data_IF_271112153567
#
_entry.id   IF_271112153567
#
_cell.length_a   1.000
_cell.length_b   1.000
_cell.length_c   1.000
_cell.angle_alpha   90.00
_cell.angle_beta   90.00
_cell.angle_gamma   90.00
#
_symmetry.space_group_name_H-M   'P 1'
#
loop_
_entity.id
_entity.type
_entity.pdbx_description
1 polymer ?
#
# COMPACT_ATOMS: atom_id res chain seq x y z
N UNK A 1 11.44 24.41 33.26
CA UNK A 1 10.97 24.91 32.14
C UNK A 1 9.96 24.31 31.64
N UNK A 2 8.78 24.62 31.76
CA UNK A 2 7.59 24.57 31.50
C UNK A 2 6.97 24.26 30.00
N UNK A 3 7.18 23.80 29.20
CA UNK A 3 6.76 23.27 27.47
C UNK A 3 4.99 23.73 27.70
N UNK A 4 4.66 24.36 27.30
CA UNK A 4 3.01 25.08 27.22
C UNK A 4 3.29 24.09 26.03
N UNK A 5 1.36 22.95 26.45
CA UNK A 5 1.40 22.18 25.55
C UNK A 5 0.39 22.73 24.54
N UNK A 6 0.87 23.40 23.69
CA UNK A 6 0.04 23.78 22.04
C UNK A 6 -1.10 23.03 22.04
N UNK A 7 -2.35 24.01 22.80
CA UNK A 7 -3.36 23.38 22.63
C UNK A 7 -3.82 23.82 20.84
N UNK A 8 -4.41 22.70 20.65
CA UNK A 8 -4.97 22.37 19.24
C UNK A 8 -6.14 23.28 18.79
N UNK A 9 -5.90 24.55 18.12
CA UNK A 9 -7.02 25.36 17.68
C UNK A 9 -8.09 24.69 16.88
N UNK A 10 -9.21 24.69 17.21
CA UNK A 10 -10.12 24.13 17.18
C UNK A 10 -10.32 24.54 15.71
N UNK A 11 -10.69 23.35 15.22
CA UNK A 11 -10.60 23.16 13.38
C UNK A 11 -11.81 24.38 12.97
N UNK A 12 -12.81 25.12 13.60
CA UNK A 12 -13.53 26.18 13.28
C UNK A 12 -12.78 27.34 13.21
N UNK A 13 -11.78 27.66 13.85
CA UNK A 13 -11.81 28.85 14.60
C UNK A 13 -10.14 28.95 13.69
N UNK A 14 -9.57 27.50 13.57
CA UNK A 14 -8.26 27.72 12.45
C UNK A 14 -9.19 28.23 10.92
N UNK A 15 -9.79 27.62 10.69
CA UNK A 15 -10.65 27.97 9.42
C UNK A 15 -11.07 29.20 9.42
N UNK A 16 -11.54 30.20 9.89
CA UNK A 16 -11.68 31.52 10.29
C UNK A 16 -10.12 32.32 10.20
N UNK A 17 -9.65 32.22 10.53
CA UNK A 17 -8.08 32.80 10.80
C UNK A 17 -7.65 32.50 9.80
N UNK A 18 -7.68 31.78 8.79
CA UNK A 18 -7.14 31.85 7.53
C UNK A 18 -7.77 32.20 6.30
N UNK A 19 -9.12 32.34 6.75
CA UNK A 19 -9.96 32.86 5.19
C UNK A 19 -9.67 34.72 6.25
N UNK A 20 -9.38 34.95 6.70
CA UNK A 20 -9.32 36.02 7.30
C UNK A 20 -7.68 37.24 6.35
N UNK A 21 -6.75 35.68 6.53
CA UNK A 21 -5.56 35.88 5.74
C UNK A 21 -5.35 36.16 4.36
N UNK A 22 -6.69 35.89 3.77
CA UNK A 22 -6.89 35.42 2.61
C UNK A 22 -6.98 34.10 1.91
N UNK A 23 -6.58 33.09 2.52
CA UNK A 23 -6.37 32.04 2.33
C UNK A 23 -7.62 30.69 2.82
N UNK A 24 -7.52 30.24 1.31
CA UNK A 24 -8.54 29.61 0.94
C UNK A 24 -8.57 27.74 1.34
N UNK A 25 -8.98 27.65 2.57
CA UNK A 25 -8.53 26.28 2.78
C UNK A 25 -9.49 24.96 2.07
N UNK A 26 -9.01 24.56 1.32
CA UNK A 26 -9.39 22.91 0.66
C UNK A 26 -9.42 21.67 1.80
N UNK A 27 -10.72 21.36 1.73
CA UNK A 27 -10.59 19.90 2.70
C UNK A 27 -11.43 18.74 2.14
N UNK A 28 -10.42 18.05 2.53
CA UNK A 28 -10.62 16.36 1.77
C UNK A 28 -12.09 16.50 2.04
N UNK A 29 -12.79 16.29 0.66
CA UNK A 29 -13.85 15.23 1.09
C UNK A 29 -14.02 13.71 1.65
N UNK A 30 -14.13 13.75 2.97
CA UNK A 30 -14.38 13.06 3.69
C UNK A 30 -15.98 12.05 3.82
N UNK A 31 -16.14 11.00 2.74
CA UNK A 31 -16.94 10.49 2.90
C UNK A 31 -17.97 10.02 4.35
N UNK A 32 -19.04 10.37 4.63
CA UNK A 32 -19.17 10.20 6.22
C UNK A 32 -19.23 8.67 6.75
N UNK A 33 -18.51 8.36 7.19
CA UNK A 33 -17.84 6.95 8.02
C UNK A 33 -19.28 6.82 8.71
N UNK A 34 -20.12 6.19 9.45
CA UNK A 34 -20.69 6.03 10.61
C UNK A 34 -20.68 6.35 11.94
N UNK A 35 -20.91 7.09 12.25
CA UNK A 35 -20.12 7.72 13.43
C UNK A 35 -19.89 6.37 14.57
N UNK A 36 -18.95 5.96 14.19
CA UNK A 36 -18.33 4.72 15.44
C UNK A 36 -17.50 5.58 16.33
N UNK A 37 -18.20 5.35 17.73
CA UNK A 37 -17.37 5.88 19.11
C UNK A 37 -15.92 6.12 19.08
N UNK A 38 -15.35 7.18 19.60
CA UNK A 38 -13.65 6.99 19.74
C UNK A 38 -14.01 6.09 21.19
N UNK A 39 -12.86 4.63 20.82
CA UNK A 39 -12.08 4.23 21.66
C UNK A 39 -11.03 4.82 21.82
N UNK A 40 -10.20 4.66 22.80
CA UNK A 40 -8.73 4.71 22.77
C UNK A 40 -8.09 3.70 21.81
N UNK A 41 -7.69 4.17 20.86
CA UNK A 41 -6.28 3.51 20.09
C UNK A 41 -5.74 2.87 20.79
N UNK A 42 -5.59 1.38 21.38
CA UNK A 42 -4.95 1.04 22.34
C UNK A 42 -3.22 0.13 21.16
N UNK A 43 -2.01 0.77 21.52
CA UNK A 43 -1.00 0.28 20.96
C UNK A 43 -0.60 -1.02 20.59
N UNK A 44 -1.56 -1.95 21.29
CA UNK A 44 -1.78 -3.61 21.02
C UNK A 44 -2.04 -3.73 19.69
N UNK A 45 -2.88 -3.21 19.26
CA UNK A 45 -3.38 -3.42 17.88
C UNK A 45 -2.78 -3.78 16.63
N UNK A 46 -1.16 -3.61 16.96
CA UNK A 46 -0.17 -3.47 15.58
C UNK A 46 0.48 -4.21 15.80
N UNK A 47 -0.03 -5.49 17.19
CA UNK A 47 0.83 -6.09 17.17
C UNK A 47 0.24 -7.85 16.77
N UNK A 48 -1.33 -7.35 16.82
CA UNK A 48 -2.69 -8.68 16.50
C UNK A 48 -2.59 -8.61 15.07
N UNK A 49 -2.74 -7.35 14.35
CA UNK A 49 -2.13 -7.55 12.73
C UNK A 49 -1.05 -7.83 12.55
N UNK A 50 -0.32 -8.16 12.97
CA UNK A 50 1.37 -9.44 12.78
C UNK A 50 1.04 -10.64 12.34
N UNK A 51 -0.01 -10.80 13.03
CA UNK A 51 -0.58 -12.56 13.22
C UNK A 51 -1.87 -12.63 12.01
N UNK A 52 -2.61 -11.54 11.79
CA UNK A 52 -3.49 -11.25 10.29
C UNK A 52 -2.74 -12.07 9.08
N UNK A 53 -3.10 -12.56 8.28
CA UNK A 53 -2.37 -12.86 7.57
C UNK A 53 -2.08 -11.89 6.37
N UNK A 54 -0.99 -11.70 6.08
CA UNK A 54 -0.49 -10.14 4.87
C UNK A 54 -1.47 -9.98 3.78
N UNK A 55 -2.23 -8.71 3.66
CA UNK A 55 -3.24 -8.55 2.81
C UNK A 55 -3.16 -8.54 1.29
N UNK A 56 -1.81 -8.18 1.63
CA UNK A 56 -0.62 -7.90 -0.19
C UNK A 56 0.86 -8.49 -0.27
N UNK A 57 1.28 -9.12 -0.84
CA UNK A 57 2.39 -9.42 -1.36
C UNK A 57 3.08 -8.93 -2.75
N UNK A 58 3.60 -8.54 -2.78
CA UNK A 58 4.76 -7.31 -4.01
C UNK A 58 5.61 -8.64 -3.98
N UNK A 59 5.57 -8.85 -5.80
CA UNK A 59 6.71 -10.09 -6.03
C UNK A 59 7.93 -9.11 -6.67
N UNK A 60 9.03 -9.16 -6.51
CA UNK A 60 10.63 -8.44 -7.11
C UNK A 60 11.02 -9.14 -7.71
N UNK A 61 11.68 -8.84 -8.88
CA UNK A 61 13.01 -9.62 -9.21
C UNK A 61 13.82 -9.44 -8.05
N UNK A 62 15.08 -10.61 -8.25
CA UNK A 62 16.25 -9.96 -7.65
C UNK A 62 17.70 -8.53 -8.26
N UNK A 63 17.98 -8.11 -7.42
CA UNK A 63 19.15 -7.75 -8.27
C UNK A 63 18.24 -5.92 -8.02
N UNK A 64 17.07 -5.74 -7.43
CA UNK A 64 16.46 -4.05 -7.81
C UNK A 64 17.54 -3.30 -6.93
N UNK A 65 17.83 -2.33 -7.80
CA UNK A 65 18.83 -1.22 -7.09
C UNK A 65 17.53 -0.25 -5.91
N UNK A 66 18.83 0.17 -4.87
CA UNK A 66 17.94 0.90 -3.96
C UNK A 66 16.78 2.32 -4.43
N UNK A 67 17.42 2.88 -5.60
CA UNK A 67 16.34 3.93 -6.80
C UNK A 67 15.16 3.48 -6.81
N UNK A 68 15.03 1.95 -7.36
CA UNK A 68 13.89 1.51 -7.64
C UNK A 68 12.70 0.94 -6.72
N UNK A 69 13.94 0.28 -5.72
CA UNK A 69 13.03 -0.14 -4.33
C UNK A 69 12.79 1.28 -3.31
N UNK A 70 13.22 2.44 -3.66
CA UNK A 70 12.52 3.99 -2.76
C UNK A 70 11.37 3.92 -3.92
N UNK A 71 11.49 4.28 -5.12
CA UNK A 71 10.50 4.51 -5.70
C UNK A 71 8.63 3.76 -5.46
N UNK A 72 9.40 2.35 -5.76
CA UNK A 72 8.00 1.59 -4.92
C UNK A 72 7.89 1.55 -3.73
N UNK A 73 8.53 1.83 -2.33
CA UNK A 73 8.29 1.97 -1.49
C UNK A 73 7.53 3.52 -1.03
N UNK A 74 7.36 4.24 -2.03
CA UNK A 74 7.05 6.11 -2.01
C UNK A 74 5.64 5.71 -2.86
N UNK A 75 5.99 4.91 -4.08
CA UNK A 75 4.54 4.22 -4.75
C UNK A 75 3.40 3.56 -3.83
N UNK A 76 3.74 2.94 -3.05
CA UNK A 76 3.03 2.02 -1.98
C UNK A 76 2.60 2.55 -0.77
N UNK A 77 3.53 3.04 -0.29
CA UNK A 77 2.96 4.39 0.50
C UNK A 77 2.10 5.61 0.45
N UNK A 78 1.70 5.62 -0.65
CA UNK A 78 0.98 7.10 -1.52
C UNK A 78 -0.41 6.22 -1.11
N UNK A 79 -0.48 4.58 -1.69
CA UNK A 79 -1.99 4.14 -1.72
C UNK A 79 -2.28 3.40 -0.35
N UNK A 80 -1.41 3.63 0.71
CA UNK A 80 -2.15 3.46 2.03
C UNK A 80 -1.59 2.28 2.76
N UNK A 81 -1.74 1.90 4.13
CA UNK A 81 -1.38 1.39 4.77
C UNK A 81 -1.04 0.20 4.74
N UNK A 82 -2.02 -0.52 4.20
CA UNK A 82 -2.07 -2.31 3.68
C UNK A 82 -1.09 -2.12 1.95
N UNK A 83 -1.11 -1.49 1.89
CA UNK A 83 -0.16 -1.39 0.60
C UNK A 83 1.30 -1.47 1.03
N UNK A 84 1.46 -0.34 1.94
CA UNK A 84 2.95 0.18 2.71
C UNK A 84 3.48 -1.05 3.74
N UNK A 85 2.46 -1.52 4.04
CA UNK A 85 3.07 -3.23 5.04
C UNK A 85 3.07 -4.40 4.00
N UNK A 86 2.91 -4.35 3.07
CA UNK A 86 3.07 -5.43 1.85
C UNK A 86 4.16 -6.35 2.11
N UNK A 87 3.99 -7.31 2.27
CA UNK A 87 5.51 -8.00 2.35
C UNK A 87 6.28 -8.49 0.91
N UNK A 88 7.05 -8.32 0.95
CA UNK A 88 7.92 -8.31 -0.64
C UNK A 88 8.66 -9.58 -0.56
N UNK A 89 8.37 -9.95 -1.19
CA UNK A 89 9.11 -11.75 -1.72
C UNK A 89 10.47 -11.16 -3.19
N UNK A 90 11.08 -11.53 -3.43
CA UNK A 90 12.02 -11.94 -4.64
C UNK A 90 12.18 -13.22 -4.92
N UNK A 91 12.20 -12.86 -6.43
CA UNK A 91 12.60 -13.99 -7.28
C UNK A 91 13.86 -14.25 -7.86
N UNK A 92 14.24 -15.58 -7.23
CA UNK A 92 16.01 -15.57 -7.28
C UNK A 92 15.89 -16.95 -8.60
N UNK A 93 16.86 -17.27 -9.96
CA UNK A 93 16.71 -17.74 -10.78
C UNK A 93 15.45 -18.46 -10.91
N UNK A 94 14.37 -17.94 -10.93
CA UNK A 94 12.90 -17.84 -11.77
C UNK A 94 12.16 -18.71 -10.42
N UNK A 95 12.60 -18.93 -9.51
CA UNK A 95 11.40 -19.57 -8.37
C UNK A 95 11.83 -18.54 -7.26
N UNK A 96 10.77 -18.66 -6.57
CA UNK A 96 10.35 -17.73 -5.20
C UNK A 96 11.20 -18.40 -4.11
N UNK A 97 11.46 -17.33 -3.03
CA UNK A 97 11.83 -17.85 -1.72
C UNK A 97 10.97 -18.84 -1.32
N UNK A 98 11.02 -20.03 -0.58
CA UNK A 98 10.34 -20.71 0.69
C UNK A 98 9.66 -20.13 1.31
N UNK A 99 8.23 -20.25 1.12
CA UNK A 99 7.58 -19.97 1.96
C UNK A 99 6.50 -18.96 1.34
N UNK A 100 6.48 -18.70 0.20
CA UNK A 100 5.22 -17.78 -0.37
C UNK A 100 4.24 -17.28 0.84
N UNK A 101 4.05 -16.26 1.40
CA UNK A 101 2.74 -16.19 2.48
C UNK A 101 1.76 -16.67 1.75
N UNK A 102 0.40 -16.64 1.73
CA UNK A 102 -0.89 -16.75 1.59
C UNK A 102 -1.47 -15.25 1.70
N UNK A 103 -1.98 -14.48 0.62
CA UNK A 103 -2.54 -13.50 0.25
C UNK A 103 -3.61 -12.78 -0.07
N UNK A 104 -4.47 -11.81 -0.15
CA UNK A 104 -5.55 -11.67 -0.71
C UNK A 104 -5.32 -11.15 -2.37
N UNK A 105 -4.14 -10.35 -1.84
CA UNK A 105 -3.62 -9.66 -3.37
C UNK A 105 -1.86 -10.04 -3.29
N UNK A 106 -1.94 -10.14 -4.93
CA UNK A 106 -0.32 -10.21 -5.38
C UNK A 106 -0.26 -9.21 -6.56
N UNK A 107 1.07 -8.66 -5.87
CA UNK A 107 1.31 -7.36 -6.83
C UNK A 107 2.49 -8.01 -7.58
N UNK A 108 2.93 -7.98 -8.83
CA UNK A 108 3.83 -8.69 -9.52
C UNK A 108 4.92 -7.74 -10.60
N UNK A 109 5.71 -7.59 -10.18
CA UNK A 109 6.95 -6.86 -11.13
C UNK A 109 7.44 -7.74 -12.39
N UNK A 110 7.15 -7.80 -13.35
CA UNK A 110 7.99 -8.23 -14.38
C UNK A 110 7.06 -9.99 -14.58
N UNK A 111 7.05 -10.24 -15.91
CA UNK A 111 6.44 -11.72 -16.53
C UNK A 111 6.96 -12.54 -16.05
N UNK A 112 8.24 -12.66 -15.77
CA UNK A 112 9.23 -13.87 -14.95
C UNK A 112 8.91 -14.07 -14.06
N UNK A 113 8.43 -12.72 -13.01
CA UNK A 113 8.09 -12.51 -11.52
C UNK A 113 6.79 -13.98 -11.88
N UNK A 114 5.79 -13.52 -12.70
CA UNK A 114 4.68 -13.88 -12.59
C UNK A 114 4.39 -15.42 -12.69
N UNK A 115 5.68 -15.78 -13.85
CA UNK A 115 5.40 -17.00 -14.31
C UNK A 115 5.72 -18.04 -13.00
N UNK A 116 7.21 -17.26 -12.12
CA UNK A 116 7.61 -18.01 -10.81
C UNK A 116 6.52 -18.05 -10.08
N UNK A 117 5.53 -16.79 -9.91
CA UNK A 117 4.63 -16.98 -8.85
C UNK A 117 3.75 -17.87 -9.09
N UNK A 118 3.19 -18.37 -10.29
CA UNK A 118 2.49 -19.46 -10.80
C UNK A 118 2.37 -21.01 -10.49
N UNK A 119 3.93 -21.02 -10.21
CA UNK A 119 4.48 -22.31 -10.43
C UNK A 119 4.52 -22.76 -9.09
N UNK A 120 4.61 -21.64 -8.33
CA UNK A 120 4.98 -21.82 -6.28
C UNK A 120 4.09 -21.41 -5.59
N UNK A 121 3.04 -21.08 -6.11
CA UNK A 121 1.50 -20.90 -5.62
C UNK A 121 0.60 -22.40 -5.52
N UNK A 122 -0.25 -22.35 -4.55
CA UNK A 122 -1.09 -23.66 -4.77
C UNK A 122 -2.57 -22.73 -5.62
N UNK A 123 -3.01 -24.21 -6.36
CA UNK A 123 -3.78 -23.35 -7.01
C UNK A 123 -5.14 -22.90 -6.30
N UNK A 124 -5.66 -23.56 -5.56
CA UNK A 124 -6.62 -23.04 -4.27
C UNK A 124 -6.32 -21.37 -3.89
N UNK A 125 -4.72 -20.98 -4.13
CA UNK A 125 -4.78 -19.37 -3.24
C UNK A 125 -4.65 -18.64 -4.39
N UNK A 126 -4.42 -19.30 -5.74
CA UNK A 126 -4.68 -18.72 -7.04
C UNK A 126 -5.46 -18.28 -7.86
N UNK A 127 -6.60 -19.47 -7.55
CA UNK A 127 -8.27 -18.98 -7.95
C UNK A 127 -8.58 -17.82 -7.33
N UNK A 128 -8.35 -17.75 -5.54
CA UNK A 128 -9.18 -16.80 -4.54
C UNK A 128 -8.92 -15.52 -4.44
N UNK A 129 -7.33 -15.23 -5.44
CA UNK A 129 -6.07 -14.22 -4.83
C UNK A 129 -6.58 -13.01 -6.28
N UNK A 130 -6.60 -12.26 -6.10
CA UNK A 130 -6.69 -11.30 -6.78
C UNK A 130 -4.57 -10.96 -7.50
N UNK A 131 -4.43 -11.52 -8.63
CA UNK A 131 -2.70 -11.13 -8.95
C UNK A 131 -3.09 -9.87 -10.28
N UNK A 132 -2.06 -8.93 -10.26
CA UNK A 132 -1.75 -7.99 -10.79
C UNK A 132 -0.56 -7.75 -11.11
N UNK A 133 -0.32 -8.34 -12.45
CA UNK A 133 0.96 -7.76 -13.27
C UNK A 133 1.51 -6.34 -13.13
N UNK A 134 2.32 -6.16 -13.29
CA UNK A 134 2.87 -4.32 -13.34
C UNK A 134 4.15 -4.94 -14.11
N UNK A 135 5.09 -3.39 -14.75
CA UNK A 135 5.90 -3.84 -15.62
C UNK A 135 7.77 -3.96 -14.18
N UNK A 136 8.45 -4.11 -15.01
CA UNK A 136 9.70 -4.70 -14.61
C UNK A 136 10.17 -3.14 -13.97
N UNK A 137 10.72 -3.43 -12.62
CA UNK A 137 11.11 -1.94 -12.03
C UNK A 137 12.27 -1.56 -12.75
N UNK A 138 13.05 -1.41 -13.96
CA UNK A 138 13.90 -0.83 -14.82
C UNK A 138 13.16 0.26 -15.66
N UNK A 139 12.31 -0.79 -16.14
CA UNK A 139 11.48 0.24 -16.87
C UNK A 139 10.36 1.01 -15.94
N UNK A 140 10.34 1.21 -14.78
CA UNK A 140 9.49 2.07 -14.25
C UNK A 140 10.37 3.50 -13.90
N UNK A 141 11.90 3.31 -13.81
CA UNK A 141 12.61 4.26 -14.02
C UNK A 141 12.92 5.01 -15.57
N UNK A 142 12.88 4.01 -16.14
CA UNK A 142 13.00 4.45 -17.75
C UNK A 142 11.76 5.25 -18.24
N UNK A 143 10.65 4.48 -18.13
CA UNK A 143 8.79 4.94 -18.85
C UNK A 143 8.79 5.82 -17.99
N UNK A 144 7.56 7.03 -18.42
CA UNK A 144 6.50 7.74 -17.79
C UNK A 144 4.97 6.69 -17.86
N UNK A 145 5.25 5.74 -19.24
CA UNK A 145 3.82 5.31 -19.40
C UNK A 145 4.22 3.75 -18.71
N UNK A 146 4.87 3.27 -18.03
CA UNK A 146 5.61 2.13 -17.02
C UNK A 146 4.96 2.62 -15.54
N UNK A 147 5.43 4.36 -15.23
CA UNK A 147 4.60 4.30 -14.20
C UNK A 147 3.48 4.43 -14.03
N UNK A 148 2.38 5.50 -15.49
CA UNK A 148 1.28 5.18 -14.96
C UNK A 148 0.81 3.54 -15.20
N UNK A 149 0.75 2.78 -15.67
CA UNK A 149 0.43 1.50 -15.52
C UNK A 149 0.33 0.83 -14.07
N UNK A 150 1.90 1.38 -13.35
CA UNK A 150 2.06 0.49 -12.08
C UNK A 150 0.80 1.41 -11.19
N UNK A 151 0.82 2.59 -11.39
CA UNK A 151 -0.53 3.67 -10.64
C UNK A 151 -1.76 2.87 -10.57
N UNK A 152 -2.03 2.64 -12.12
CA UNK A 152 -3.14 1.85 -12.02
C UNK A 152 -3.65 0.22 -11.68
N UNK A 153 -2.29 -0.67 -11.66
CA UNK A 153 -2.31 -1.64 -10.78
C UNK A 153 -2.18 -1.47 -9.49
N UNK A 154 -1.52 -0.23 -9.30
CA UNK A 154 -1.80 -0.09 -7.78
C UNK A 154 -3.38 0.61 -7.00
N UNK A 155 -4.05 1.05 -7.85
CA UNK A 155 -5.26 1.54 -8.04
C UNK A 155 -6.06 0.63 -8.28
N UNK A 156 -6.26 -0.83 -8.49
CA UNK A 156 -6.82 -2.09 -8.95
C UNK A 156 -6.52 -2.20 -7.76
N UNK A 157 -5.28 -3.07 -6.94
CA UNK A 157 -5.41 -3.95 -5.89
C UNK A 157 -5.80 -2.99 -4.41
N UNK A 158 -5.92 -1.88 -4.47
CA UNK A 158 -6.57 -1.03 -3.51
C UNK A 158 -8.54 -1.34 -3.19
N UNK A 159 -8.46 -1.21 -4.18
CA UNK A 159 -9.93 -1.48 -4.69
C UNK A 159 -10.31 -2.83 -4.00
N UNK A 160 -9.51 -3.68 -4.44
CA UNK A 160 -10.00 -5.42 -4.32
C UNK A 160 -9.60 -5.44 -2.99
N UNK A 161 -8.37 -5.23 -1.94
CA UNK A 161 -8.59 -5.05 -1.10
C UNK A 161 -9.60 -4.01 0.05
N UNK A 162 -9.94 -3.04 -0.45
CA UNK A 162 -11.19 -2.66 0.19
C UNK A 162 -12.05 -3.30 0.03
N UNK A 163 -12.48 -3.49 -0.99
CA UNK A 163 -13.56 -4.42 -1.57
C UNK A 163 -14.33 -5.58 -0.43
N UNK A 164 -12.82 -6.19 0.04
CA UNK A 164 -12.62 -7.13 0.89
C UNK A 164 -12.71 -7.33 2.03
N UNK A 165 -13.02 -5.93 2.72
CA UNK A 165 -12.81 -5.68 4.33
C UNK A 165 -14.33 -4.82 4.33
N UNK A 166 -15.30 -5.27 3.23
CA UNK A 166 -16.99 -4.74 3.81
C UNK A 166 -17.44 -5.91 3.94
#
# INVERSE_FOLDING_TARGET
MNAAACQHAEAGHRARVLRALGVTPWQRRTTPAAIAAAAPESVASAALDAVAGTRCVVVLPQGCSARELDLLGRALSACGAALARAARVTVSGGQLAAGVPEARAYLVLGEAQAHALGRALPAAVMHQAQIVLADEPALLLASAGAKRRLWNALRSVRRALAAASG
#
